data_IF_504821013223
#
_entry.id   IF_504821013223
#
_cell.length_a   1.000
_cell.length_b   1.000
_cell.length_c   1.000
_cell.angle_alpha   90.00
_cell.angle_beta   90.00
_cell.angle_gamma   90.00
#
_symmetry.space_group_name_H-M   'P 1'
#
loop_
_entity.id
_entity.type
_entity.pdbx_description
1 polymer ?
#
# COMPACT_ATOMS: atom_id res chain seq x y z
N UNK A 1 -2.91 -19.85 -28.60
CA UNK A 1 -3.67 -19.12 -28.72
C UNK A 1 -4.26 -18.58 -27.17
N UNK A 2 -5.03 -19.51 -26.46
CA UNK A 2 -5.63 -19.21 -24.87
C UNK A 2 -4.46 -19.29 -24.32
N UNK A 3 -3.59 -20.05 -24.51
CA UNK A 3 -2.19 -20.59 -23.78
C UNK A 3 -1.55 -19.13 -23.54
N UNK A 4 -1.41 -18.14 -24.37
CA UNK A 4 -0.55 -17.33 -23.93
C UNK A 4 -1.61 -15.97 -23.10
N UNK A 5 -2.56 -16.24 -23.30
CA UNK A 5 -3.45 -15.41 -22.70
C UNK A 5 -3.88 -15.86 -20.99
N UNK A 6 -3.86 -16.73 -20.90
CA UNK A 6 -3.99 -17.95 -19.76
C UNK A 6 -2.59 -17.55 -18.84
N UNK A 7 -1.85 -18.22 -19.57
CA UNK A 7 -0.64 -17.67 -18.63
C UNK A 7 -0.11 -16.57 -18.07
N UNK A 8 -0.97 -15.32 -19.13
CA UNK A 8 -0.87 -14.03 -18.55
C UNK A 8 -1.62 -13.70 -17.13
N UNK A 9 -2.82 -14.00 -17.35
CA UNK A 9 -3.71 -13.88 -16.20
C UNK A 9 -2.73 -14.79 -14.77
N UNK A 10 -2.62 -16.07 -15.17
CA UNK A 10 -2.06 -16.82 -14.25
C UNK A 10 -0.93 -15.96 -13.48
N UNK A 11 -0.26 -15.40 -14.28
CA UNK A 11 0.99 -14.89 -13.71
C UNK A 11 0.84 -13.79 -12.46
N UNK A 12 -0.23 -12.78 -13.23
CA UNK A 12 -0.94 -12.35 -12.11
C UNK A 12 -1.39 -12.53 -11.07
N UNK A 13 -2.59 -13.41 -11.30
CA UNK A 13 -3.25 -13.77 -10.10
C UNK A 13 -2.09 -14.42 -9.07
N UNK A 14 -1.09 -15.20 -9.66
CA UNK A 14 0.09 -15.70 -8.69
C UNK A 14 0.26 -14.83 -7.98
N UNK A 15 0.83 -13.57 -8.46
CA UNK A 15 0.99 -11.80 -8.16
C UNK A 15 0.44 -11.73 -6.94
N UNK A 16 -0.54 -12.28 -7.02
CA UNK A 16 -1.54 -11.08 -6.14
C UNK A 16 -1.15 -12.25 -4.77
N UNK A 17 -1.35 -13.47 -5.30
CA UNK A 17 -1.48 -14.72 -3.44
C UNK A 17 -0.09 -14.69 -3.33
N UNK A 18 1.22 -14.02 -3.77
CA UNK A 18 2.62 -14.10 -3.35
C UNK A 18 2.42 -14.55 -1.43
N UNK A 19 2.37 -15.21 -1.20
CA UNK A 19 2.61 -15.57 0.59
C UNK A 19 3.22 -14.05 0.86
N UNK A 20 4.38 -13.79 0.06
CA UNK A 20 5.16 -12.63 1.10
C UNK A 20 4.85 -11.12 0.40
N UNK A 21 3.38 -10.88 -0.26
CA UNK A 21 3.02 -9.99 -0.43
C UNK A 21 2.91 -9.75 -2.45
N UNK A 22 3.25 -8.37 -2.71
CA UNK A 22 2.61 -8.64 -3.97
C UNK A 22 3.89 -7.27 -4.59
N UNK A 23 3.93 -7.22 -5.93
CA UNK A 23 4.99 -6.58 -6.49
C UNK A 23 4.61 -4.85 -6.73
N UNK A 24 5.26 -4.23 -7.10
CA UNK A 24 5.04 -3.00 -7.10
C UNK A 24 4.12 -2.27 -8.28
N UNK A 25 4.22 -3.29 -9.51
CA UNK A 25 3.58 -3.20 -11.16
C UNK A 25 2.24 -3.55 -10.52
N UNK A 26 2.13 -4.74 -9.86
CA UNK A 26 0.84 -5.20 -9.55
C UNK A 26 -0.16 -4.20 -8.18
N UNK A 27 1.33 -3.51 -7.47
CA UNK A 27 0.46 -2.66 -6.67
C UNK A 27 -0.02 -1.47 -6.97
N UNK A 28 0.73 -0.80 -8.12
CA UNK A 28 0.29 0.20 -9.04
C UNK A 28 -1.48 0.28 -9.45
N UNK A 29 -1.22 -0.98 -10.40
CA UNK A 29 -2.33 -1.33 -11.41
C UNK A 29 -3.67 -1.37 -9.63
N UNK A 30 -3.54 -2.17 -8.71
CA UNK A 30 -4.55 -2.38 -8.13
C UNK A 30 -4.57 -0.99 -7.52
N UNK A 31 -4.05 -0.30 -6.92
CA UNK A 31 -4.24 1.30 -6.53
C UNK A 31 -4.45 2.32 -7.26
N UNK A 32 -4.87 2.02 -8.76
CA UNK A 32 -4.84 2.99 -9.67
C UNK A 32 -4.33 3.58 -9.92
N UNK A 33 -2.73 4.01 -9.96
CA UNK A 33 -1.94 4.59 -9.63
C UNK A 33 -0.59 4.46 -10.47
N UNK A 34 -0.35 5.33 -11.36
CA UNK A 34 1.14 5.30 -12.09
C UNK A 34 2.35 4.57 -11.12
N UNK A 35 2.96 4.00 -11.48
CA UNK A 35 4.26 3.73 -10.84
C UNK A 35 5.08 4.29 -10.33
N UNK A 36 5.33 5.76 -10.96
CA UNK A 36 5.92 6.22 -10.61
C UNK A 36 5.97 7.34 -9.05
N UNK A 37 4.32 7.85 -9.13
CA UNK A 37 3.84 7.97 -7.81
C UNK A 37 3.99 6.55 -6.59
N UNK A 38 3.99 5.88 -7.28
CA UNK A 38 3.94 4.91 -5.80
C UNK A 38 5.05 4.68 -5.69
N UNK A 39 6.17 4.90 -6.62
CA UNK A 39 7.47 4.74 -6.06
C UNK A 39 7.81 6.53 -5.35
N UNK A 40 7.42 7.24 -5.59
CA UNK A 40 7.42 8.22 -4.82
C UNK A 40 7.31 8.38 -3.56
N UNK A 41 6.16 7.98 -3.24
CA UNK A 41 5.09 7.53 -1.67
C UNK A 41 5.95 6.53 -1.48
N UNK A 42 6.72 5.61 -1.79
CA UNK A 42 7.43 4.36 -0.71
C UNK A 42 8.79 5.42 -0.21
N UNK A 43 9.47 6.15 -1.03
CA UNK A 43 10.44 6.90 -1.11
C UNK A 43 10.37 8.39 0.17
N UNK A 44 8.82 8.40 0.51
CA UNK A 44 7.67 9.77 1.31
C UNK A 44 7.93 8.40 3.07
N UNK A 45 7.77 7.36 2.35
CA UNK A 45 8.00 6.11 3.65
C UNK A 45 6.28 5.61 3.84
N UNK A 46 5.28 5.75 2.70
CA UNK A 46 4.44 5.25 3.12
C UNK A 46 3.92 3.78 2.76
N UNK A 47 5.21 3.06 2.46
CA UNK A 47 4.84 1.70 2.37
C UNK A 47 6.45 1.26 3.13
N UNK A 48 6.85 0.43 3.53
CA UNK A 48 7.81 -0.44 3.58
C UNK A 48 7.81 -2.32 3.19
N UNK A 49 9.08 -2.64 2.65
CA UNK A 49 8.64 -3.73 1.65
C UNK A 49 8.71 -5.12 2.92
N UNK A 50 7.67 -6.01 2.58
CA UNK A 50 7.18 -6.99 3.45
C UNK A 50 7.90 -7.85 3.33
N UNK A 51 8.60 -8.21 2.18
CA UNK A 51 9.54 -9.51 1.63
C UNK A 51 10.35 -8.81 0.37
N UNK A 52 10.81 -10.20 -0.23
CA UNK A 52 11.15 -10.01 -1.50
C UNK A 52 12.67 -9.45 -1.41
N UNK A 53 13.35 -9.16 -2.54
CA UNK A 53 14.86 -8.30 -2.47
C UNK A 53 14.78 -6.60 -2.86
N UNK A 54 16.26 -6.74 -3.08
CA UNK A 54 16.25 -5.43 -3.30
C UNK A 54 15.67 -5.07 -4.99
N UNK A 55 16.19 -5.72 -5.95
CA UNK A 55 15.58 -5.46 -6.88
C UNK A 55 13.94 -5.98 -7.18
N UNK A 56 13.55 -6.71 -6.54
CA UNK A 56 11.99 -7.15 -6.37
C UNK A 56 11.68 -6.82 -5.24
N UNK A 57 10.91 -5.99 -4.58
CA UNK A 57 10.48 -6.00 -2.94
C UNK A 57 8.92 -6.46 -3.40
N UNK A 58 8.59 -6.87 -2.12
CA UNK A 58 7.41 -7.15 -2.16
C UNK A 58 6.39 -6.24 -1.08
N UNK A 59 5.16 -5.99 -1.49
CA UNK A 59 4.41 -4.76 -0.35
C UNK A 59 3.53 -5.82 0.30
N UNK A 60 3.33 -5.19 1.28
CA UNK A 60 2.29 -5.73 1.95
C UNK A 60 0.59 -5.99 1.06
N UNK A 61 -0.31 -6.57 1.27
CA UNK A 61 -1.47 -7.35 0.48
C UNK A 61 -2.40 -5.88 0.67
N UNK A 62 -2.32 -5.50 1.95
CA UNK A 62 -3.44 -3.71 2.14
C UNK A 62 -2.45 -2.74 1.82
N UNK A 63 -1.57 -2.94 0.85
CA UNK A 63 -0.35 -1.95 0.46
C UNK A 63 -1.29 -0.98 -0.55
N UNK A 64 -2.44 -1.31 -1.37
CA UNK A 64 -3.04 -0.53 -2.50
C UNK A 64 -3.87 -0.05 -1.43
N UNK A 65 -4.94 0.07 -0.53
CA UNK A 65 -5.89 0.20 -0.03
C UNK A 65 -5.24 1.30 0.66
N UNK A 66 -3.94 1.37 0.90
CA UNK A 66 -3.00 2.42 2.14
C UNK A 66 -2.70 2.97 1.43
N UNK A 67 -2.24 3.17 0.20
CA UNK A 67 -2.14 4.13 -0.87
C UNK A 67 -2.86 5.34 -1.43
N UNK A 68 -4.17 4.62 -1.18
CA UNK A 68 -5.44 4.89 -2.19
C UNK A 68 -5.91 5.80 -1.18
N UNK A 69 -5.65 5.60 0.54
CA UNK A 69 -5.99 6.16 1.65
C UNK A 69 -5.31 7.54 1.69
N UNK A 70 -3.88 7.61 1.15
CA UNK A 70 -3.12 8.40 1.30
C UNK A 70 -3.58 9.92 0.10
N UNK A 71 -4.18 9.14 -0.97
CA UNK A 71 -4.07 9.85 -2.14
C UNK A 71 -5.33 10.95 -1.89
N UNK A 72 -6.35 9.70 -1.19
CA UNK A 72 -7.60 10.23 -1.09
C UNK A 72 -7.73 11.38 -0.29
N UNK A 73 -6.94 11.43 1.25
CA UNK A 73 -6.75 12.66 2.16
C UNK A 73 -5.93 13.32 1.53
N UNK A 74 -4.71 13.45 0.74
CA UNK A 74 -4.41 14.73 0.18
C UNK A 74 -5.42 15.16 -0.87
N UNK A 75 -6.13 14.99 -1.28
CA UNK A 75 -7.24 15.51 -2.14
C UNK A 75 -8.28 16.14 -1.44
N UNK A 76 -8.60 15.63 -0.58
CA UNK A 76 -9.94 15.87 0.22
C UNK A 76 -9.44 16.88 1.30
N UNK A 77 -7.89 17.07 1.53
CA UNK A 77 -7.53 18.50 2.76
C UNK A 77 -6.67 18.79 2.15
N UNK A 78 -6.15 18.78 0.42
CA UNK A 78 -5.89 19.90 -0.11
C UNK A 78 -4.34 19.78 0.75
N UNK A 79 -3.72 18.85 0.69
CA UNK A 79 -2.55 18.72 1.45
C UNK A 79 -1.65 18.05 0.79
N UNK A 80 -0.03 18.10 0.62
CA UNK A 80 0.78 17.73 0.05
C UNK A 80 0.96 15.59 0.17
N UNK A 81 1.77 15.03 -0.78
CA UNK A 81 1.52 13.74 -0.05
C UNK A 81 2.69 13.56 1.03
N UNK A 82 3.07 13.93 1.93
CA UNK A 82 4.10 14.38 2.91
C UNK A 82 3.12 14.81 3.86
N UNK A 83 2.14 15.68 3.74
CA UNK A 83 1.21 15.99 5.02
C UNK A 83 0.32 15.23 5.03
N UNK A 84 -0.27 14.73 3.70
CA UNK A 84 -1.20 13.13 3.78
C UNK A 84 -0.57 11.99 4.48
N UNK A 85 0.27 11.65 4.24
CA UNK A 85 0.85 10.73 5.07
C UNK A 85 0.59 10.92 5.79
N UNK A 86 1.61 12.02 6.99
CA UNK A 86 1.69 12.15 8.50
C UNK A 86 -0.03 12.54 8.95
N UNK A 87 -0.82 12.94 7.98
CA UNK A 87 -2.30 12.57 8.31
C UNK A 87 -2.43 10.82 8.64
N UNK A 88 -2.15 9.94 7.81
CA UNK A 88 -2.81 8.65 7.67
C UNK A 88 -2.10 8.69 8.98
N UNK A 89 -0.69 8.48 8.86
CA UNK A 89 0.07 8.25 10.24
C UNK A 89 -0.77 8.63 11.41
N UNK A 90 -0.99 9.96 12.39
CA UNK A 90 -1.70 10.31 13.12
C UNK A 90 -2.91 9.45 13.60
N UNK A 91 -3.91 9.59 12.11
CA UNK A 91 -4.95 8.71 12.27
C UNK A 91 -4.74 7.35 13.08
N UNK A 92 -3.88 6.61 12.41
CA UNK A 92 -3.37 5.34 12.75
C UNK A 92 -3.07 5.48 14.14
N UNK A 93 -2.48 6.03 14.65
CA UNK A 93 -1.97 6.37 16.12
C UNK A 93 -3.38 6.79 17.13
N UNK A 94 -4.12 7.48 16.59
CA UNK A 94 -5.17 7.47 17.39
C UNK A 94 -6.59 6.31 17.52
N UNK A 95 -6.36 5.67 15.95
CA UNK A 95 -7.40 4.39 16.52
C UNK A 95 -6.47 3.23 17.34
N UNK A 96 -5.22 3.23 17.33
CA UNK A 96 -4.75 2.29 18.42
C UNK A 96 -4.87 2.62 19.73
N UNK A 97 -4.76 3.94 20.01
CA UNK A 97 -4.45 4.70 21.37
C UNK A 97 -6.19 4.43 21.88
N UNK A 98 -7.02 4.60 20.86
CA UNK A 98 -8.68 4.38 20.83
C UNK A 98 -9.11 2.65 21.46
N UNK A 99 -8.39 2.42 20.93
CA UNK A 99 -8.37 0.42 21.08
C UNK A 99 -8.02 0.02 21.92
N UNK A 100 -7.14 0.66 22.54
CA UNK A 100 -6.56 0.17 24.27
C UNK A 100 -7.38 -0.37 24.88
N UNK A 101 -7.53 -1.54 25.72
CA UNK A 101 -8.22 -0.79 26.70
C UNK A 101 -8.18 -0.42 28.15
N UNK A 102 -9.13 0.02 28.49
CA UNK A 102 -9.35 1.40 29.27
C UNK A 102 -8.87 1.02 30.92
N UNK A 103 -7.94 0.09 30.65
CA UNK A 103 -7.34 -0.20 32.35
C UNK A 103 -7.00 0.91 32.95
N UNK A 104 -6.30 2.14 32.38
CA UNK A 104 -5.70 2.86 33.06
C UNK A 104 -6.76 3.68 34.12
N UNK A 105 -7.80 3.47 33.72
CA UNK A 105 -9.21 4.41 34.29
C UNK A 105 -9.21 3.61 35.53
N UNK A 106 -8.98 2.72 35.49
CA UNK A 106 -9.43 1.86 36.68
C UNK A 106 -8.70 1.69 38.29
#
# INVERSE_FOLDING_TARGET
>A
MTTATGTRTTTAALARRHPLGVELEVLAREAGLHPQLVRRLIRLGALEPAGGTRATPLFPRDAAARLARVVRLRRDLGLNYAGALLACQLLDRIAELEERPWTRTS
#
